data_IF_220787145447
#
_entry.id   IF_220787145447
#
_cell.length_a   1.000
_cell.length_b   1.000
_cell.length_c   1.000
_cell.angle_alpha   90.00
_cell.angle_beta   90.00
_cell.angle_gamma   90.00
#
_symmetry.space_group_name_H-M   'P 1'
#
loop_
_entity.id
_entity.type
_entity.pdbx_description
1 polymer ?
#
# COMPACT_ATOMS: atom_id res chain seq x y z
N UNK A 1 -0.05 1.66 -20.13
CA UNK A 1 -0.69 1.78 -19.18
C UNK A 1 -1.19 3.15 -18.93
N UNK A 2 -2.31 3.22 -18.89
CA UNK A 2 -3.25 4.96 -17.94
C UNK A 2 -3.51 4.34 -16.47
N UNK A 3 -3.41 4.85 -15.73
CA UNK A 3 -3.61 4.77 -14.02
C UNK A 3 -4.50 6.11 -13.84
N UNK A 4 -5.47 6.13 -13.00
CA UNK A 4 -6.31 7.44 -12.83
C UNK A 4 -6.75 7.31 -11.19
N UNK A 5 -6.23 8.04 -10.31
CA UNK A 5 -6.82 8.07 -9.23
C UNK A 5 -8.57 8.61 -9.16
N UNK A 6 -9.11 7.94 -8.54
CA UNK A 6 -10.80 8.06 -7.91
C UNK A 6 -11.12 8.07 -6.40
N UNK A 7 -11.89 8.48 -6.27
CA UNK A 7 -12.25 9.01 -4.60
C UNK A 7 -13.59 8.33 -4.52
N UNK A 8 -14.09 7.03 -3.41
CA UNK A 8 -15.23 6.59 -3.63
C UNK A 8 -15.64 6.90 -2.52
N UNK A 9 -16.87 7.94 -1.71
CA UNK A 9 -17.69 8.04 -0.59
C UNK A 9 -18.44 6.55 -0.54
N UNK A 10 -17.90 6.20 0.82
CA UNK A 10 -19.07 5.01 1.23
C UNK A 10 -18.92 5.41 2.58
N UNK A 11 -20.35 5.01 3.44
CA UNK A 11 -20.55 5.67 4.70
C UNK A 11 -19.98 7.24 5.04
N UNK A 12 -20.24 8.00 4.22
CA UNK A 12 -19.06 9.37 4.75
C UNK A 12 -17.73 9.71 5.07
N UNK A 13 -17.07 8.18 4.76
CA UNK A 13 -15.85 8.23 4.08
C UNK A 13 -15.41 8.42 3.11
N UNK A 14 -14.47 9.03 2.73
CA UNK A 14 -13.79 8.92 1.26
C UNK A 14 -12.52 7.88 1.34
N UNK A 15 -13.05 7.29 0.37
CA UNK A 15 -11.61 6.06 0.50
C UNK A 15 -11.16 6.83 -1.28
N UNK A 16 -9.71 6.45 -1.48
CA UNK A 16 -8.69 6.72 -2.16
C UNK A 16 -8.66 5.08 -3.40
N UNK A 17 -9.09 5.35 -4.52
CA UNK A 17 -8.23 4.11 -5.45
C UNK A 17 -7.45 4.63 -6.37
N UNK A 18 -6.10 3.92 -7.27
CA UNK A 18 -6.03 4.33 -7.91
C UNK A 18 -6.39 2.76 -9.32
N UNK A 19 -7.13 2.98 -10.10
CA UNK A 19 -7.41 2.34 -11.56
C UNK A 19 -6.60 1.96 -11.79
N UNK A 20 -6.16 1.16 -12.59
CA UNK A 20 -4.94 0.89 -13.53
C UNK A 20 -5.89 0.13 -14.50
N UNK A 21 -6.47 0.52 -15.74
CA UNK A 21 -6.45 0.11 -16.78
C UNK A 21 -5.52 -0.78 -17.92
N UNK A 22 -5.96 -1.72 -18.66
CA UNK A 22 -4.90 -2.51 -18.99
C UNK A 22 -5.85 -3.59 -20.13
N UNK A 23 -5.05 -4.21 -21.25
CA UNK A 23 -5.97 -4.53 -22.41
C UNK A 23 -5.60 -5.90 -22.17
N UNK A 24 -6.48 -7.40 -21.93
CA UNK A 24 -5.85 -8.52 -21.85
C UNK A 24 -6.25 -9.53 -23.16
N UNK A 25 -5.14 -9.67 -23.73
CA UNK A 25 -5.12 -9.86 -25.16
C UNK A 25 -5.60 -11.34 -25.47
N UNK A 26 -5.62 -12.37 -24.23
CA UNK A 26 -6.35 -13.87 -24.23
C UNK A 26 -8.10 -13.38 -24.38
N UNK A 27 -8.56 -12.53 -23.41
CA UNK A 27 -9.61 -12.39 -23.27
C UNK A 27 -10.37 -11.36 -24.02
N UNK A 28 -9.23 -11.09 -25.26
CA UNK A 28 -9.68 -9.64 -25.61
C UNK A 28 -10.66 -8.75 -25.47
N UNK A 29 -10.72 -7.82 -24.19
CA UNK A 29 -11.30 -6.94 -23.35
C UNK A 29 -10.09 -6.33 -22.64
N UNK A 30 -11.02 -5.13 -23.05
CA UNK A 30 -9.96 -4.01 -21.75
C UNK A 30 -10.60 -4.40 -20.10
N UNK A 31 -10.08 -4.69 -19.73
CA UNK A 31 -10.31 -5.05 -17.87
C UNK A 31 -9.23 -3.85 -17.32
N UNK A 32 -9.76 -3.56 -15.66
CA UNK A 32 -9.56 -2.84 -14.82
C UNK A 32 -9.24 -3.51 -13.61
N UNK A 33 -7.97 -2.92 -13.43
CA UNK A 33 -7.25 -3.04 -11.77
C UNK A 33 -7.62 -2.01 -10.72
N UNK A 34 -8.77 -2.06 -9.74
CA UNK A 34 -8.84 -1.18 -8.47
C UNK A 34 -7.40 -1.53 -7.53
N UNK A 35 -6.39 -0.72 -6.96
CA UNK A 35 -5.12 -0.54 -5.54
C UNK A 35 -6.19 0.27 -4.66
N UNK A 36 -6.48 -0.06 -3.77
CA UNK A 36 -6.41 0.57 -2.66
C UNK A 36 -5.27 1.49 -2.06
N UNK A 37 -5.42 2.87 -1.93
CA UNK A 37 -4.82 3.52 -1.59
C UNK A 37 -4.46 4.52 -0.25
N UNK A 38 -5.67 4.34 0.44
CA UNK A 38 -6.18 4.75 1.55
C UNK A 38 -7.53 5.47 2.06
N UNK A 39 -7.67 6.19 2.77
CA UNK A 39 -8.94 7.06 3.25
C UNK A 39 -8.48 8.23 3.17
N UNK A 40 -9.05 9.28 2.72
CA UNK A 40 -9.48 10.50 3.39
C UNK A 40 -9.89 10.75 4.89
N UNK A 41 -8.80 11.17 5.75
CA UNK A 41 -9.31 11.08 7.39
C UNK A 41 -9.22 12.65 7.63
N UNK A 42 -10.11 13.48 8.44
CA UNK A 42 -10.23 14.66 8.91
C UNK A 42 -9.02 15.84 7.63
N UNK A 43 -9.98 15.51 6.58
CA UNK A 43 -9.60 16.09 5.30
C UNK A 43 -8.31 15.81 4.56
N UNK A 44 -7.24 15.14 5.50
CA UNK A 44 -6.07 14.86 4.59
C UNK A 44 -6.42 12.96 4.42
N UNK A 45 -5.97 12.83 3.07
CA UNK A 45 -5.60 11.74 2.31
C UNK A 45 -4.62 10.71 2.74
N UNK A 46 -4.69 10.21 3.61
CA UNK A 46 -4.14 9.14 4.71
C UNK A 46 -3.63 7.79 3.45
N UNK A 47 -2.45 8.01 2.72
CA UNK A 47 -2.58 7.06 1.69
C UNK A 47 -1.54 5.74 2.95
N UNK A 48 -1.79 4.61 2.58
CA UNK A 48 -1.20 3.57 3.55
C UNK A 48 0.24 3.46 3.54
N UNK A 49 0.81 3.57 2.43
CA UNK A 49 2.16 3.47 2.49
C UNK A 49 2.83 4.40 2.81
N UNK A 50 2.47 5.74 2.98
CA UNK A 50 3.26 6.78 3.45
C UNK A 50 3.14 6.59 5.20
N UNK A 51 1.82 5.82 5.50
CA UNK A 51 2.08 5.66 6.93
C UNK A 51 2.90 4.29 7.39
N UNK A 52 3.01 3.50 6.16
CA UNK A 52 3.80 2.13 6.77
C UNK A 52 5.54 2.50 6.83
N UNK A 53 6.05 3.65 5.72
CA UNK A 53 7.25 4.41 6.22
C UNK A 53 7.62 4.31 7.54
N UNK A 54 6.58 4.67 8.88
CA UNK A 54 7.18 4.54 10.06
C UNK A 54 6.86 3.19 10.52
N UNK A 55 7.74 2.22 10.87
CA UNK A 55 7.05 1.00 11.73
C UNK A 55 6.63 1.72 13.18
N UNK A 56 5.42 1.89 13.18
CA UNK A 56 4.45 2.49 14.40
C UNK A 56 5.06 1.65 16.05
N UNK A 57 5.54 0.33 15.57
CA UNK A 57 6.54 0.10 16.95
C UNK A 57 7.37 -0.60 16.44
N UNK A 58 8.75 -0.48 16.62
CA UNK A 58 9.89 -1.55 16.96
C UNK A 58 9.57 -2.69 17.92
N UNK A 59 8.91 -4.14 17.49
CA UNK A 59 8.69 -4.94 18.30
C UNK A 59 9.78 -5.54 18.52
N UNK A 60 10.71 -5.43 19.73
CA UNK A 60 12.16 -6.23 19.90
C UNK A 60 11.39 -7.37 20.38
N UNK A 61 11.03 -8.91 19.40
CA UNK A 61 10.99 -9.82 20.16
C UNK A 61 12.83 -10.59 20.43
N UNK A 62 12.70 -10.33 21.57
CA UNK A 62 13.97 -10.67 22.43
C UNK A 62 14.02 -12.18 22.05
N UNK A 63 15.65 -13.06 21.97
CA UNK A 63 15.81 -14.37 22.40
C UNK A 63 14.92 -15.13 21.72
N UNK A 64 13.47 -15.34 21.31
CA UNK A 64 13.15 -16.52 21.01
C UNK A 64 12.57 -16.49 19.27
N UNK A 65 13.64 -16.24 18.27
CA UNK A 65 13.77 -16.79 16.97
C UNK A 65 15.03 -18.06 17.74
N UNK A 66 14.46 -19.63 17.55
CA UNK A 66 15.28 -20.23 17.26
C UNK A 66 15.73 -20.61 15.92
N UNK A 67 16.86 -20.35 15.16
CA UNK A 67 17.76 -20.51 14.08
C UNK A 67 16.75 -20.88 13.10
N UNK A 68 16.27 -19.81 12.08
CA UNK A 68 16.64 -20.31 10.59
C UNK A 68 15.94 -19.35 9.68
N UNK A 69 16.58 -17.51 9.19
CA UNK A 69 16.41 -17.51 7.79
C UNK A 69 17.20 -16.21 7.92
N UNK A 70 17.98 -15.36 7.16
CA UNK A 70 18.62 -14.17 7.40
C UNK A 70 17.80 -12.98 6.57
N UNK A 71 16.94 -12.54 6.65
CA UNK A 71 16.40 -11.37 6.25
C UNK A 71 16.89 -10.21 6.70
N UNK A 72 17.94 -9.98 5.75
CA UNK A 72 19.48 -8.81 5.93
C UNK A 72 18.20 -7.59 6.13
N UNK A 73 18.20 -6.73 6.73
CA UNK A 73 18.27 -5.80 7.75
C UNK A 73 19.03 -4.44 7.04
N UNK A 74 18.74 -3.99 5.79
CA UNK A 74 19.85 -3.06 5.34
C UNK A 74 19.24 -1.67 5.75
N UNK A 75 19.45 -1.12 6.96
CA UNK A 75 19.57 -0.02 6.76
C UNK A 75 20.21 1.02 6.96
N UNK A 76 21.00 1.52 5.86
CA UNK A 76 22.06 1.90 5.90
C UNK A 76 22.40 3.27 6.87
N UNK A 77 22.96 3.34 7.47
CA UNK A 77 23.14 4.49 8.09
C UNK A 77 23.69 5.91 7.85
N UNK A 78 23.10 6.77 8.64
CA UNK A 78 23.25 7.92 8.45
C UNK A 78 24.69 8.32 8.44
N UNK A 79 25.70 9.45 7.30
CA UNK A 79 26.64 9.83 7.67
C UNK A 79 26.40 11.70 6.89
#
# INVERSE_FOLDING_TARGET
>A
MRTVVRTKTINGTDYLYEITYYYDKVSKRTRQHSRYLGKVVDGHPVRVRDVAGIPKAALSYGEFCPASLPVKLMILSSG
#
